data_IF_477462145303
#
_entry.id   IF_477462145303
#
_cell.length_a   1.000
_cell.length_b   1.000
_cell.length_c   1.000
_cell.angle_alpha   90.00
_cell.angle_beta   90.00
_cell.angle_gamma   90.00
#
_symmetry.space_group_name_H-M   'P 1'
#
loop_
_entity.id
_entity.type
_entity.pdbx_description
1 polymer ?
#
# COMPACT_ATOMS: atom_id res chain seq x y z
N UNK A 1 -5.21 -51.31 -2.51
CA UNK A 1 -4.27 -50.54 -3.21
C UNK A 1 -4.84 -49.11 -3.00
N UNK A 2 -5.22 -49.35 -1.76
CA UNK A 2 -3.46 -47.96 -0.60
C UNK A 2 -4.03 -46.71 -0.98
N UNK A 3 -4.57 -45.84 -0.42
CA UNK A 3 -4.14 -44.86 0.89
C UNK A 3 -3.42 -43.58 0.83
N UNK A 4 -3.47 -42.54 0.47
CA UNK A 4 -2.83 -41.53 0.17
C UNK A 4 -3.78 -40.28 1.02
N UNK A 5 -3.40 -40.18 1.96
CA UNK A 5 -3.94 -39.02 2.78
C UNK A 5 -3.07 -38.95 4.00
N UNK A 6 -1.66 -38.41 4.02
CA UNK A 6 -0.98 -38.31 5.84
C UNK A 6 -0.09 -37.26 4.89
N UNK A 7 0.40 -36.41 6.10
CA UNK A 7 1.70 -35.31 6.19
C UNK A 7 1.94 -35.85 7.13
N UNK A 8 3.55 -35.66 7.05
CA UNK A 8 4.87 -36.40 8.20
C UNK A 8 4.78 -35.44 9.43
N UNK A 9 4.95 -36.48 10.74
CA UNK A 9 4.83 -36.33 11.99
C UNK A 9 6.37 -35.79 12.27
N UNK A 10 7.08 -34.85 12.55
CA UNK A 10 7.90 -34.12 13.28
C UNK A 10 8.05 -34.64 14.65
N UNK A 11 8.78 -35.73 15.14
CA UNK A 11 8.96 -35.38 16.34
C UNK A 11 10.77 -34.69 16.81
N UNK A 12 10.46 -33.88 18.09
CA UNK A 12 11.61 -33.24 18.66
C UNK A 12 12.64 -34.21 19.05
N UNK A 13 14.01 -33.80 19.42
CA UNK A 13 15.12 -34.39 20.25
C UNK A 13 15.52 -33.57 20.75
N UNK A 14 16.38 -33.72 22.32
CA UNK A 14 16.37 -33.17 23.53
C UNK A 14 17.75 -32.84 23.86
N UNK A 15 17.83 -31.36 23.94
CA UNK A 15 18.79 -30.88 24.83
C UNK A 15 19.93 -31.04 24.70
N UNK A 16 20.75 -29.96 25.47
CA UNK A 16 21.43 -29.21 25.62
C UNK A 16 21.98 -27.54 26.61
N UNK A 17 22.25 -27.81 27.65
CA UNK A 17 21.59 -26.93 28.86
C UNK A 17 22.89 -25.59 28.75
N UNK A 18 22.57 -24.08 29.55
CA UNK A 18 23.57 -23.16 29.48
C UNK A 18 24.51 -22.90 29.37
N UNK A 19 25.16 -21.69 28.83
CA UNK A 19 25.70 -20.96 29.33
C UNK A 19 25.12 -19.32 29.90
N UNK A 20 25.50 -18.49 30.73
CA UNK A 20 25.18 -17.29 31.19
C UNK A 20 26.35 -16.26 31.03
N UNK A 21 26.26 -15.41 30.03
CA UNK A 21 26.63 -14.44 30.01
C UNK A 21 26.48 -13.45 30.38
N UNK A 22 26.95 -12.55 31.14
CA UNK A 22 26.37 -10.80 31.76
C UNK A 22 27.19 -10.13 31.73
N UNK A 23 27.01 -8.97 31.33
CA UNK A 23 28.05 -7.63 31.20
C UNK A 23 28.53 -7.28 29.76
N UNK A 24 28.25 -6.10 28.81
CA UNK A 24 28.89 -4.58 30.23
C UNK A 24 28.02 -3.67 28.82
N UNK A 25 27.49 -2.18 29.34
CA UNK A 25 27.44 -0.63 28.85
C UNK A 25 28.38 -0.09 28.08
N UNK A 26 27.98 0.04 26.65
CA UNK A 26 28.97 1.29 26.56
C UNK A 26 28.08 2.39 25.92
N UNK A 27 28.36 3.42 26.63
CA UNK A 27 27.67 4.44 25.92
C UNK A 27 28.94 5.25 24.78
N UNK A 28 28.06 5.98 23.91
CA UNK A 28 29.09 6.55 22.76
C UNK A 28 27.94 7.84 22.17
N UNK A 29 27.55 9.10 22.94
CA UNK A 29 28.29 10.24 22.24
C UNK A 29 28.21 10.20 20.71
N UNK A 30 27.70 10.98 20.17
CA UNK A 30 27.77 11.20 18.70
C UNK A 30 27.11 12.52 18.56
N UNK A 31 27.10 13.72 18.74
CA UNK A 31 26.72 15.11 18.51
C UNK A 31 26.99 15.34 17.19
N UNK A 32 26.20 15.72 16.33
CA UNK A 32 26.24 16.68 14.85
C UNK A 32 25.31 17.88 14.81
N UNK A 33 26.39 19.04 14.64
CA UNK A 33 25.92 20.23 14.61
C UNK A 33 26.04 20.60 13.69
N UNK A 34 24.76 21.12 12.32
CA UNK A 34 24.90 21.71 11.01
C UNK A 34 23.59 22.99 11.36
N UNK A 35 24.27 24.02 11.42
CA UNK A 35 24.17 26.02 11.01
C UNK A 35 23.81 26.01 9.99
N UNK A 36 22.93 26.46 9.42
CA UNK A 36 23.11 27.31 8.36
C UNK A 36 22.40 28.68 8.04
N UNK A 37 22.64 29.59 8.10
CA UNK A 37 22.65 30.85 8.29
C UNK A 37 21.86 31.01 6.97
N UNK A 38 21.05 32.10 7.19
CA UNK A 38 20.47 33.21 6.03
C UNK A 38 20.04 34.37 6.06
N UNK A 39 21.32 35.00 6.56
CA UNK A 39 21.59 36.51 6.34
C UNK A 39 20.68 37.13 5.14
N UNK A 40 19.74 37.60 4.72
CA UNK A 40 19.05 38.92 3.88
C UNK A 40 18.64 39.94 3.97
N UNK A 41 18.42 40.64 4.49
CA UNK A 41 18.28 42.20 4.73
C UNK A 41 17.12 42.27 3.26
N UNK A 42 15.91 42.65 3.24
CA UNK A 42 15.60 43.97 2.34
C UNK A 42 14.72 44.53 3.17
N UNK A 43 14.81 45.70 2.18
CA UNK A 43 14.63 47.18 3.30
C UNK A 43 13.03 47.18 2.94
N UNK A 44 12.30 48.14 4.01
CA UNK A 44 11.23 48.44 4.49
C UNK A 44 10.52 49.57 3.05
N UNK A 45 9.71 49.53 2.78
CA UNK A 45 9.15 50.04 2.01
C UNK A 45 8.03 50.71 2.68
N UNK A 46 8.19 52.47 2.97
CA UNK A 46 6.68 53.01 3.96
C UNK A 46 5.57 53.09 2.94
N UNK A 47 4.37 52.72 3.17
CA UNK A 47 2.08 52.94 2.68
C UNK A 47 1.87 51.77 2.66
N UNK A 48 1.82 51.10 3.35
CA UNK A 48 0.74 49.80 3.55
C UNK A 48 0.15 49.77 5.15
N UNK A 49 -1.32 49.63 5.08
CA UNK A 49 -1.81 49.45 6.54
C UNK A 49 -1.52 48.17 6.90
N UNK A 50 -1.24 47.56 8.00
CA UNK A 50 -0.66 46.68 8.78
C UNK A 50 -2.21 45.91 8.31
N UNK A 51 -2.20 44.40 7.92
CA UNK A 51 -3.11 43.90 8.49
C UNK A 51 -3.51 43.07 9.55
N UNK A 52 -4.20 43.18 10.91
CA UNK A 52 -4.68 42.90 11.47
C UNK A 52 -3.96 41.43 11.83
N UNK A 53 -3.33 41.22 12.82
CA UNK A 53 -2.23 40.08 12.93
C UNK A 53 -3.44 39.06 13.84
N UNK A 54 -4.59 38.78 12.93
CA UNK A 54 -5.25 37.12 13.36
C UNK A 54 -3.86 36.21 13.24
N UNK A 55 -3.22 35.41 14.20
CA UNK A 55 -2.43 34.58 14.17
C UNK A 55 -2.67 33.27 13.44
N UNK A 56 -2.06 32.72 12.35
CA UNK A 56 -2.55 31.73 11.59
C UNK A 56 -2.66 30.46 12.83
N UNK A 57 -3.48 29.61 12.85
CA UNK A 57 -4.11 28.86 13.49
C UNK A 57 -2.64 28.17 13.82
N UNK A 58 -2.04 27.84 14.56
CA UNK A 58 -0.77 27.39 15.07
C UNK A 58 -0.86 25.78 14.22
N UNK A 59 0.50 26.02 13.55
CA UNK A 59 0.54 24.57 12.68
C UNK A 59 0.76 23.85 13.80
N UNK A 60 -0.65 22.77 14.31
CA UNK A 60 -0.64 22.02 15.55
C UNK A 60 -0.23 20.99 15.12
N UNK A 61 0.99 20.49 14.71
CA UNK A 61 1.42 18.81 14.82
C UNK A 61 3.19 18.70 14.37
N UNK A 62 3.91 19.98 14.29
CA UNK A 62 5.01 20.23 13.38
C UNK A 62 5.80 19.43 13.61
N UNK A 63 5.44 18.26 14.68
CA UNK A 63 7.19 18.02 15.32
C UNK A 63 7.01 16.24 14.94
N UNK A 64 6.04 15.54 14.85
CA UNK A 64 6.01 14.12 14.60
C UNK A 64 6.86 13.64 14.06
N UNK A 65 8.05 12.84 14.26
CA UNK A 65 8.86 11.91 12.97
C UNK A 65 8.49 10.59 12.55
N UNK A 66 7.43 10.67 11.10
CA UNK A 66 6.79 9.56 10.68
C UNK A 66 8.08 8.34 10.55
N UNK A 67 7.72 7.12 10.95
CA UNK A 67 8.87 6.01 9.97
C UNK A 67 8.11 4.81 9.72
N UNK A 68 8.35 5.06 8.29
CA UNK A 68 7.78 3.87 7.20
C UNK A 68 8.53 2.85 6.88
N UNK A 69 7.49 1.50 7.19
CA UNK A 69 8.30 0.28 6.67
C UNK A 69 7.25 -0.40 5.42
N UNK A 70 8.01 -0.41 4.28
CA UNK A 70 6.41 -0.47 3.17
C UNK A 70 7.18 -1.79 2.46
N UNK A 71 7.72 -2.69 3.49
CA UNK A 71 7.58 -4.17 3.11
C UNK A 71 6.40 -4.65 3.06
N UNK A 72 6.18 -5.86 1.47
CA UNK A 72 5.00 -6.43 1.57
C UNK A 72 5.05 -7.51 2.81
N UNK A 73 5.94 -7.93 3.61
CA UNK A 73 5.73 -8.74 5.48
C UNK A 73 4.32 -8.33 5.90
N UNK A 74 3.76 -9.60 6.40
CA UNK A 74 3.15 -9.00 8.00
C UNK A 74 3.92 -8.94 8.53
N UNK A 75 3.94 -8.02 9.61
CA UNK A 75 4.30 -7.60 10.70
C UNK A 75 3.64 -7.96 11.91
N UNK A 76 4.29 -8.28 12.78
CA UNK A 76 3.70 -8.76 14.20
C UNK A 76 4.00 -7.80 15.19
N UNK A 77 2.34 -6.64 15.04
CA UNK A 77 1.88 -5.97 15.81
C UNK A 77 2.78 -5.61 17.37
N UNK A 78 1.94 -7.18 17.78
CA UNK A 78 2.84 -7.50 19.05
C UNK A 78 4.09 -7.84 19.75
N UNK A 79 4.90 -8.15 18.86
CA UNK A 79 6.68 -7.63 18.74
C UNK A 79 7.13 -7.30 18.23
N UNK A 80 7.07 -6.35 17.24
CA UNK A 80 7.54 -5.08 16.50
C UNK A 80 7.13 -3.85 16.68
N UNK A 81 8.25 -3.08 17.19
CA UNK A 81 7.72 -1.29 17.42
C UNK A 81 6.94 -0.75 15.99
N UNK A 82 5.91 -1.58 15.71
CA UNK A 82 4.62 -0.38 15.07
C UNK A 82 3.72 0.00 15.54
N UNK A 83 3.19 1.41 15.31
CA UNK A 83 1.93 1.92 15.67
C UNK A 83 0.90 1.28 15.72
N UNK A 84 0.61 1.19 14.25
CA UNK A 84 -0.47 0.47 13.31
C UNK A 84 0.26 -0.10 12.17
N UNK A 85 -0.38 -0.86 11.69
CA UNK A 85 0.00 -1.46 10.39
C UNK A 85 -1.36 -0.94 9.05
N UNK A 86 -0.68 -0.58 7.95
CA UNK A 86 -2.21 -0.48 6.90
C UNK A 86 -1.93 -1.67 6.16
N UNK A 87 -3.14 -2.09 5.87
CA UNK A 87 -3.06 -3.27 5.25
C UNK A 87 -4.35 -3.25 3.92
N UNK A 88 -3.76 -4.09 3.06
CA UNK A 88 -5.20 -3.65 1.56
C UNK A 88 -5.28 -5.59 1.64
N UNK A 89 -7.10 -5.47 1.63
CA UNK A 89 -7.08 -6.90 1.35
C UNK A 89 -8.09 -6.79 2.48
N UNK A 90 -8.69 -8.40 2.65
CA UNK A 90 -9.66 -8.31 4.17
C UNK A 90 -8.37 -8.95 4.82
N UNK A 91 -8.88 -8.40 6.34
CA UNK A 91 -8.45 -8.92 7.41
C UNK A 91 -8.81 -10.36 7.82
N UNK A 92 -7.02 -10.99 7.75
CA UNK A 92 -7.26 -12.69 8.47
C UNK A 92 -7.90 -12.61 9.70
N UNK A 93 -8.56 -13.40 10.31
CA UNK A 93 -9.35 -14.12 11.27
C UNK A 93 -7.71 -13.60 12.34
N UNK A 94 -7.64 -12.72 13.07
CA UNK A 94 -6.60 -12.55 14.15
C UNK A 94 -7.35 -11.44 15.37
N UNK A 95 -6.46 -11.73 16.43
CA UNK A 95 -6.83 -11.12 17.87
C UNK A 95 -6.75 -10.01 17.38
N UNK A 96 -6.33 -9.00 16.51
CA UNK A 96 -5.78 -8.15 15.98
C UNK A 96 -6.88 -6.92 15.57
N UNK A 97 -7.09 -5.54 16.13
CA UNK A 97 -8.26 -5.20 15.64
C UNK A 97 -8.06 -4.28 14.18
N UNK A 98 -9.50 -4.35 13.69
CA UNK A 98 -8.91 -3.85 11.99
C UNK A 98 -10.51 -2.80 12.06
N UNK A 99 -9.89 -1.63 11.71
CA UNK A 99 -10.58 -0.42 11.96
C UNK A 99 -10.78 -0.20 9.77
N UNK A 100 -11.76 -0.03 9.49
CA UNK A 100 -11.73 0.01 8.11
C UNK A 100 -11.43 1.80 7.47
N UNK A 101 -10.52 1.85 6.66
CA UNK A 101 -9.95 3.08 6.42
C UNK A 101 -10.40 3.48 4.83
N UNK A 102 -10.67 2.49 3.75
CA UNK A 102 -11.38 2.78 2.57
C UNK A 102 -12.13 1.77 1.99
N UNK A 103 -12.67 1.65 1.14
CA UNK A 103 -12.60 0.36 0.20
C UNK A 103 -12.24 0.57 -1.38
N UNK A 104 -11.22 0.23 -2.05
CA UNK A 104 -10.59 0.99 -3.61
C UNK A 104 -11.10 -0.07 -4.02
N UNK A 105 -11.88 0.19 -5.74
CA UNK A 105 -12.13 -0.86 -6.71
C UNK A 105 -11.20 -0.42 -7.71
N UNK A 106 -10.71 -1.84 -8.33
CA UNK A 106 -10.11 -2.36 -9.32
C UNK A 106 -10.51 -1.96 -10.34
N UNK A 107 -9.68 -1.47 -11.32
CA UNK A 107 -10.29 -1.08 -12.96
C UNK A 107 -8.76 -1.83 -13.65
N UNK A 108 -9.78 -2.11 -14.91
CA UNK A 108 -8.46 -2.64 -15.95
C UNK A 108 -7.82 -1.58 -16.61
N UNK A 109 -6.32 -1.80 -16.61
CA UNK A 109 -5.71 -0.76 -17.66
C UNK A 109 -4.12 -1.33 -18.45
N UNK A 110 -4.11 -0.62 -19.82
CA UNK A 110 -2.74 -1.21 -20.45
C UNK A 110 -2.01 0.52 -20.91
N UNK A 111 -1.02 0.11 -21.38
CA UNK A 111 -0.35 0.89 -22.10
C UNK A 111 -0.98 1.06 -23.64
N UNK A 112 -1.15 2.43 -23.79
CA UNK A 112 -1.47 2.44 -25.67
C UNK A 112 -0.97 1.55 -26.22
N UNK A 113 0.23 1.90 -26.36
CA UNK A 113 1.48 0.50 -27.02
C UNK A 113 1.32 -0.63 -26.83
N UNK A 114 0.76 -1.34 -26.06
CA UNK A 114 0.58 -2.71 -25.61
C UNK A 114 -0.61 -2.34 -26.34
N UNK A 115 -2.05 -1.98 -26.35
CA UNK A 115 -2.90 -2.07 -26.88
C UNK A 115 -3.01 -1.94 -28.58
N UNK A 116 -2.20 -1.38 -29.27
CA UNK A 116 -1.62 -1.23 -30.80
C UNK A 116 -1.37 -2.76 -31.06
N UNK A 117 -0.53 -3.21 -30.38
CA UNK A 117 0.17 -4.50 -30.75
C UNK A 117 -1.28 -5.55 -30.37
N UNK A 118 -1.48 -5.62 -29.51
CA UNK A 118 -2.36 -7.02 -28.56
C UNK A 118 -3.85 -6.33 -29.22
N UNK A 119 -4.52 -5.40 -29.45
CA UNK A 119 -5.97 -4.82 -30.06
C UNK A 119 -6.68 -4.87 -28.27
N UNK A 120 -7.63 -3.96 -28.50
CA UNK A 120 -8.31 -3.62 -27.09
C UNK A 120 -9.45 -4.50 -26.97
N UNK A 121 -9.18 -5.29 -25.35
CA UNK A 121 -10.17 -6.20 -24.88
C UNK A 121 -11.84 -5.42 -24.39
N UNK A 122 -12.70 -5.76 -25.08
CA UNK A 122 -14.04 -5.56 -25.01
C UNK A 122 -14.84 -6.20 -23.85
N UNK A 123 -14.58 -7.36 -23.58
CA UNK A 123 -15.31 -7.99 -22.82
C UNK A 123 -14.14 -8.90 -22.26
N UNK A 124 -14.62 -9.52 -21.07
CA UNK A 124 -13.60 -10.48 -20.01
C UNK A 124 -12.95 -11.62 -20.69
N UNK A 125 -13.93 -12.40 -21.63
CA UNK A 125 -13.13 -13.24 -22.46
C UNK A 125 -12.02 -13.07 -23.63
N UNK A 126 -12.28 -11.93 -23.37
CA UNK A 126 -10.90 -11.44 -24.47
C UNK A 126 -9.80 -11.44 -24.19
N UNK A 127 -10.06 -11.44 -22.62
CA UNK A 127 -9.14 -11.62 -21.70
C UNK A 127 -8.01 -12.63 -22.03
N UNK A 128 -8.38 -13.81 -22.20
CA UNK A 128 -7.49 -14.70 -22.59
C UNK A 128 -6.85 -14.67 -23.49
N UNK A 129 -6.42 -13.73 -24.52
CA UNK A 129 -5.31 -13.36 -25.60
C UNK A 129 -4.73 -12.13 -25.14
N UNK A 130 -4.80 -12.02 -23.72
CA UNK A 130 -4.04 -11.03 -23.46
C UNK A 130 -2.74 -11.45 -22.32
N UNK A 131 -1.62 -10.34 -22.02
CA UNK A 131 -1.95 -10.41 -21.09
C UNK A 131 -1.64 -10.23 -20.12
N UNK A 132 -2.36 -10.89 -19.09
CA UNK A 132 -2.88 -10.09 -17.85
C UNK A 132 -2.07 -9.70 -16.15
N UNK A 133 -1.85 -9.12 -15.97
CA UNK A 133 -0.37 -8.56 -15.30
C UNK A 133 -1.27 -9.03 -13.46
N UNK A 134 -0.60 -10.02 -13.19
CA UNK A 134 -1.41 -10.41 -11.16
C UNK A 134 0.24 -9.87 -10.45
N UNK A 135 -0.38 -9.79 -9.10
CA UNK A 135 0.38 -9.74 -7.99
C UNK A 135 -0.04 -11.69 -7.63
N UNK A 136 1.54 -12.11 -6.90
CA UNK A 136 1.66 -13.22 -6.57
C UNK A 136 0.00 -13.82 -5.50
N UNK A 137 -0.94 -14.59 -5.84
CA UNK A 137 -1.59 -15.42 -5.17
C UNK A 137 -3.41 -14.42 -6.16
N UNK A 138 -3.40 -13.71 -6.67
CA UNK A 138 -4.41 -13.94 -7.42
C UNK A 138 -4.56 -14.92 -8.54
N UNK A 139 -5.17 -16.06 -8.08
CA UNK A 139 -4.98 -16.92 -8.94
C UNK A 139 -5.93 -16.52 -10.15
N UNK A 140 -7.20 -15.71 -10.10
CA UNK A 140 -8.08 -15.00 -11.02
C UNK A 140 -8.63 -13.61 -10.80
N UNK A 141 -8.27 -12.97 -11.98
CA UNK A 141 -9.19 -11.75 -11.51
C UNK A 141 -10.74 -12.30 -11.55
N UNK A 142 -11.49 -11.10 -10.61
CA UNK A 142 -13.17 -11.06 -10.80
C UNK A 142 -13.65 -10.13 -11.19
N UNK A 143 -14.28 -9.66 -12.44
CA UNK A 143 -14.94 -8.78 -13.00
C UNK A 143 -16.36 -8.50 -13.01
N UNK A 144 -16.74 -7.34 -12.47
CA UNK A 144 -18.40 -7.27 -12.31
C UNK A 144 -18.72 -6.01 -13.16
N UNK A 145 -20.01 -6.03 -14.15
CA UNK A 145 -20.81 -4.72 -14.86
C UNK A 145 -21.40 -4.43 -14.51
N UNK A 146 -22.07 -4.93 -13.20
CA UNK A 146 -23.21 -4.59 -11.85
C UNK A 146 -24.20 -5.81 -12.00
N UNK A 147 -24.07 -6.12 -13.55
CA UNK A 147 -25.12 -7.33 -13.53
C UNK A 147 -24.56 -8.96 -13.72
N UNK A 148 -23.62 -8.90 -13.95
CA UNK A 148 -22.88 -10.18 -14.62
C UNK A 148 -21.36 -9.83 -13.43
N UNK A 149 -21.01 -11.09 -12.89
CA UNK A 149 -19.64 -11.35 -12.32
C UNK A 149 -19.12 -12.71 -12.81
N UNK A 150 -18.15 -12.34 -13.71
CA UNK A 150 -17.05 -12.96 -14.56
C UNK A 150 -15.75 -13.60 -13.61
N UNK A 151 -15.61 -14.87 -13.34
CA UNK A 151 -14.26 -15.34 -13.08
C UNK A 151 -13.23 -15.00 -14.00
N UNK A 152 -11.77 -14.26 -14.14
CA UNK A 152 -11.35 -14.06 -15.25
C UNK A 152 -9.99 -15.05 -15.26
N UNK A 153 -9.62 -15.93 -15.72
CA UNK A 153 -7.94 -16.30 -15.20
C UNK A 153 -7.03 -15.40 -15.65
N UNK A 154 -6.43 -15.26 -14.89
CA UNK A 154 -4.97 -14.23 -15.09
C UNK A 154 -3.61 -14.77 -15.23
N UNK A 155 -3.39 -15.10 -16.50
CA UNK A 155 -2.27 -15.65 -16.83
C UNK A 155 -1.30 -14.49 -17.29
N UNK A 156 -0.04 -14.62 -16.30
CA UNK A 156 1.41 -13.83 -16.56
C UNK A 156 2.28 -14.42 -16.68
N UNK A 157 3.52 -14.29 -17.57
CA UNK A 157 4.70 -14.65 -17.27
C UNK A 157 5.80 -14.49 -16.21
N UNK A 158 4.99 -13.09 -15.13
CA UNK A 158 5.64 -12.31 -14.44
C UNK A 158 5.07 -12.84 -12.95
N UNK A 159 5.63 -13.03 -12.05
CA UNK A 159 5.45 -13.86 -10.79
C UNK A 159 6.07 -12.61 -9.65
N UNK A 160 5.00 -11.13 -9.58
CA UNK A 160 5.43 -10.28 -8.57
C UNK A 160 4.79 -9.99 -7.25
N UNK A 161 5.58 -9.43 -6.20
CA UNK A 161 4.58 -9.17 -5.11
C UNK A 161 4.66 -7.60 -4.85
N UNK A 162 5.09 -6.77 -5.69
CA UNK A 162 4.84 -5.21 -5.68
C UNK A 162 3.96 -4.70 -6.46
N UNK A 163 3.14 -3.72 -6.12
CA UNK A 163 2.25 -3.19 -6.26
C UNK A 163 2.97 -2.25 -7.46
N UNK A 164 4.34 -1.79 -6.94
CA UNK A 164 4.99 -0.65 -7.44
C UNK A 164 5.44 -1.19 -8.92
N UNK A 165 6.14 -2.85 -9.02
CA UNK A 165 6.95 -3.18 -10.22
C UNK A 165 5.42 -4.07 -11.18
N UNK A 166 4.40 -3.83 -10.64
CA UNK A 166 3.23 -4.72 -11.46
C UNK A 166 3.06 -2.88 -12.06
N UNK A 167 2.82 -1.89 -11.64
CA UNK A 167 2.41 -0.95 -12.28
C UNK A 167 3.27 -0.60 -13.34
N UNK A 168 4.45 -0.33 -12.98
CA UNK A 168 5.57 -0.66 -13.72
C UNK A 168 5.55 -0.89 -14.99
N UNK A 169 5.29 -2.28 -14.86
CA UNK A 169 5.61 -3.50 -16.19
C UNK A 169 3.92 -2.69 -17.16
N UNK A 170 3.17 -2.99 -16.80
CA UNK A 170 1.94 -1.85 -17.21
C UNK A 170 2.10 -0.91 -18.07
N UNK A 171 3.00 0.13 -17.72
CA UNK A 171 3.57 1.60 -18.39
C UNK A 171 4.18 0.53 -19.40
N UNK A 172 5.54 -0.12 -19.47
CA UNK A 172 6.56 -0.69 -20.14
C UNK A 172 5.37 -1.81 -21.46
N UNK A 173 4.29 -1.69 -21.92
CA UNK A 173 3.72 -2.14 -22.57
C UNK A 173 3.31 -3.62 -22.50
N UNK A 174 3.71 -4.31 -21.11
CA UNK A 174 4.06 -5.85 -20.98
C UNK A 174 2.44 -6.31 -20.58
N UNK A 175 1.32 -5.93 -20.42
CA UNK A 175 0.04 -6.34 -20.51
C UNK A 175 -1.05 -5.63 -20.09
N UNK A 176 -2.30 -6.37 -19.48
CA UNK A 176 -3.09 -5.05 -18.60
C UNK A 176 -3.09 -5.79 -17.44
N UNK A 177 -3.01 -4.14 -16.19
CA UNK A 177 -3.12 -4.44 -14.99
C UNK A 177 -4.25 -3.88 -14.34
N UNK A 178 -5.04 -5.16 -13.06
CA UNK A 178 -6.27 -4.52 -12.08
C UNK A 178 -5.68 -3.83 -11.70
N UNK A 179 -6.15 -2.49 -11.32
CA UNK A 179 -5.20 -1.55 -10.20
C UNK A 179 -6.55 -0.50 -9.56
N UNK A 180 -6.45 0.25 -8.59
CA UNK A 180 -7.20 1.10 -8.16
C UNK A 180 -6.65 2.24 -8.28
N UNK A 181 -8.06 3.52 -9.29
CA UNK A 181 -7.57 4.27 -9.93
C UNK A 181 -6.19 4.85 -8.85
N UNK A 182 -6.07 5.48 -7.71
CA UNK A 182 -5.64 6.14 -6.66
C UNK A 182 -3.83 5.84 -6.96
N UNK A 183 -3.41 5.03 -7.57
CA UNK A 183 -2.25 4.25 -7.85
C UNK A 183 -2.23 4.31 -9.46
N UNK A 184 -2.55 4.52 -9.79
CA UNK A 184 -2.64 4.76 -11.10
C UNK A 184 -2.68 6.10 -11.87
N UNK A 185 -3.34 7.32 -11.09
CA UNK A 185 -3.45 8.26 -11.51
C UNK A 185 -2.56 9.20 -12.19
N UNK A 186 -1.37 9.80 -11.83
CA UNK A 186 -0.28 9.42 -12.67
C UNK A 186 -0.07 9.48 -13.78
N UNK A 187 -0.42 7.75 -14.01
CA UNK A 187 -0.01 7.33 -15.31
C UNK A 187 -1.54 7.72 -16.41
N UNK A 188 -2.40 7.66 -15.74
CA UNK A 188 -3.66 8.37 -16.29
C UNK A 188 -3.44 9.53 -16.88
N UNK A 189 -3.11 10.66 -16.08
CA UNK A 189 -2.76 11.84 -16.30
C UNK A 189 -1.47 11.91 -17.47
N UNK A 190 -0.61 11.52 -17.49
CA UNK A 190 0.60 11.76 -18.40
C UNK A 190 0.14 10.73 -19.92
N UNK A 191 -0.84 10.09 -19.94
CA UNK A 191 -1.20 9.26 -20.82
C UNK A 191 -0.42 7.87 -21.08
N UNK A 192 0.50 7.50 -20.47
CA UNK A 192 1.26 6.16 -20.00
C UNK A 192 0.38 4.93 -20.04
N UNK A 193 -1.13 5.53 -19.17
CA UNK A 193 -1.64 3.97 -19.49
C UNK A 193 -3.00 4.51 -19.74
N UNK A 194 -4.06 3.80 -20.07
CA UNK A 194 -5.68 3.99 -20.52
C UNK A 194 -6.50 2.88 -19.68
N UNK A 195 -7.74 3.66 -19.41
CA UNK A 195 -8.18 2.23 -19.01
C UNK A 195 -9.49 1.96 -20.01
N UNK A 196 -9.35 0.16 -19.67
CA UNK A 196 -10.17 -0.56 -20.79
C UNK A 196 -11.51 -1.30 -20.28
N UNK A 197 -12.26 -1.59 -21.20
CA UNK A 197 -13.48 -2.11 -20.77
C UNK A 197 -14.10 -1.58 -19.04
N UNK A 198 -13.84 -0.46 -19.71
CA UNK A 198 -14.75 0.55 -18.54
C UNK A 198 -16.05 0.39 -18.20
N UNK A 199 -16.95 -0.38 -18.85
CA UNK A 199 -18.41 -1.24 -17.93
C UNK A 199 -17.52 -2.32 -17.05
N UNK A 200 -16.15 -2.91 -16.77
CA UNK A 200 -16.24 -3.92 -16.10
C UNK A 200 -15.29 -3.25 -14.81
N UNK A 201 -15.34 -3.61 -13.77
CA UNK A 201 -14.36 -3.21 -12.44
C UNK A 201 -14.25 -4.43 -11.60
N UNK A 202 -13.27 -4.74 -10.79
CA UNK A 202 -12.51 -6.22 -10.25
C UNK A 202 -13.54 -6.02 -8.85
N UNK A 203 -13.27 -6.55 -7.95
CA UNK A 203 -14.25 -6.96 -6.82
C UNK A 203 -13.36 -5.74 -5.95
N UNK A 204 -14.14 -5.12 -4.97
CA UNK A 204 -13.72 -3.91 -4.07
C UNK A 204 -12.59 -4.37 -2.91
N UNK A 205 -11.56 -3.71 -3.08
CA UNK A 205 -10.60 -4.12 -2.16
C UNK A 205 -10.32 -3.19 -0.99
N UNK A 206 -11.09 -3.72 0.36
CA UNK A 206 -10.32 -2.82 1.50
C UNK A 206 -9.56 -2.65 1.95
N UNK A 207 -9.27 -1.57 2.39
CA UNK A 207 -8.06 -0.78 3.37
C UNK A 207 -8.39 -0.90 4.73
N UNK A 208 -7.70 -1.19 5.40
CA UNK A 208 -7.58 -1.25 7.39
C UNK A 208 -6.51 -0.36 7.99
N UNK A 209 -6.78 -0.02 8.38
CA UNK A 209 -5.92 0.53 9.65
C UNK A 209 -5.78 -0.86 10.76
N UNK A 210 -4.59 -1.41 11.21
CA UNK A 210 -4.53 -2.73 11.96
C UNK A 210 -3.67 -2.46 13.12
N UNK A 211 -4.59 -2.73 14.56
CA UNK A 211 -3.87 -2.34 15.48
C UNK A 211 -3.93 -3.11 16.66
N UNK A 212 -2.97 -3.20 17.72
CA UNK A 212 -2.93 -4.50 18.76
C UNK A 212 -4.00 -4.10 19.79
N UNK A 213 -4.36 -2.81 19.72
CA UNK A 213 -5.46 -2.13 21.16
C UNK A 213 -6.08 -1.61 20.68
N UNK A 214 -7.71 -1.65 21.46
CA UNK A 214 -8.62 -0.26 21.23
C UNK A 214 -8.26 1.01 21.70
N UNK A 215 -7.82 1.18 23.01
CA UNK A 215 -6.86 1.80 23.29
C UNK A 215 -5.41 2.79 22.96
N UNK A 216 -5.65 3.36 21.65
CA UNK A 216 -4.37 3.68 20.87
C UNK A 216 -4.02 5.31 21.46
N UNK A 217 -2.83 5.73 21.45
CA UNK A 217 -2.29 6.65 22.05
C UNK A 217 -2.25 8.26 20.80
N UNK A 218 -3.09 9.37 21.31
CA UNK A 218 -3.34 10.30 20.19
C UNK A 218 -3.00 10.70 19.15
N UNK A 219 -1.62 10.38 19.25
CA UNK A 219 -0.69 10.21 17.56
C UNK A 219 -1.24 9.53 16.71
N UNK A 220 -1.36 8.13 16.95
CA UNK A 220 -1.90 7.05 16.40
C UNK A 220 -3.47 7.04 15.92
N UNK A 221 -4.22 7.53 17.09
CA UNK A 221 -5.47 8.44 16.55
C UNK A 221 -5.73 8.98 15.54
N UNK A 222 -4.99 10.70 15.78
CA UNK A 222 -4.84 11.35 14.57
C UNK A 222 -4.44 11.11 13.13
N UNK A 223 -3.78 10.23 13.21
CA UNK A 223 -3.11 9.79 12.10
C UNK A 223 -4.12 8.40 11.25
N UNK A 224 -4.42 8.13 12.01
CA UNK A 224 -5.81 7.10 11.68
C UNK A 224 -6.75 8.23 10.67
N UNK A 225 -7.29 9.37 11.28
CA UNK A 225 -8.07 9.78 11.00
C UNK A 225 -7.48 10.65 9.69
N UNK A 226 -6.76 11.04 9.59
CA UNK A 226 -5.97 11.77 8.53
C UNK A 226 -6.20 10.89 7.33
N UNK A 227 -5.85 9.85 7.63
CA UNK A 227 -6.14 8.66 6.20
C UNK A 227 -7.15 8.35 6.20
N UNK A 228 -8.01 8.45 6.81
CA UNK A 228 -9.19 8.19 6.35
C UNK A 228 -10.12 9.57 6.05
N UNK A 229 -9.83 10.97 6.26
CA UNK A 229 -9.93 11.87 5.72
C UNK A 229 -9.58 11.88 4.41
N UNK A 230 -8.67 11.71 3.82
CA UNK A 230 -7.66 11.31 3.22
C UNK A 230 -7.81 10.58 1.73
N UNK A 231 -8.56 9.32 2.57
CA UNK A 231 -8.53 8.53 1.53
C UNK A 231 -10.45 8.43 1.03
N UNK A 232 -11.13 9.28 2.00
CA UNK A 232 -12.81 9.80 1.54
C UNK A 232 -13.10 10.26 -0.44
N UNK A 233 -11.28 11.53 0.31
CA UNK A 233 -11.71 12.64 -1.11
C UNK A 233 -10.73 11.59 -2.65
#
# INVERSE_FOLDING_TARGET
>A
MTDWLRPPRFRPEPGSRHTRARRRRKRSRGSHRSSARRSSIARRNPGWPAPSARRPPARRNARATHRFDLTPRRVDLVSEPFDVAIRVGEPESSQLIARPLASFRAHLYASPRYLERAGEPREPADLKQHECLGILRAGSWTLHDGTNTVPTPAGSRFTVNSVGMIRRLATLDMGIVPMAKEIVADDLSSGRLRRVMPQWQGTPIPVYAITETRLLPAKTQRFIEFLRERFAQ
#
